data_IF_982728320885
#
_entry.id   IF_982728320885
#
_cell.length_a   1.000
_cell.length_b   1.000
_cell.length_c   1.000
_cell.angle_alpha   90.00
_cell.angle_beta   90.00
_cell.angle_gamma   90.00
#
_symmetry.space_group_name_H-M   'P 1'
#
loop_
_entity.id
_entity.type
_entity.pdbx_description
1 polymer ?
#
# COMPACT_ATOMS: atom_id res chain seq x y z
N UNK A 1 32.92 -8.98 62.86
CA UNK A 1 34.16 -8.41 63.86
C UNK A 1 35.66 -8.29 62.86
N UNK A 2 36.40 -7.81 63.46
CA UNK A 2 37.28 -6.98 62.48
C UNK A 2 37.43 -6.46 61.98
N UNK A 3 38.55 -4.98 61.27
CA UNK A 3 39.03 -4.66 60.47
C UNK A 3 40.18 -4.38 59.86
N UNK A 4 40.66 -4.31 58.33
CA UNK A 4 41.70 -3.65 57.69
C UNK A 4 41.89 -4.21 55.99
N UNK A 5 42.12 -3.15 55.40
CA UNK A 5 42.54 -1.69 54.50
C UNK A 5 44.01 -2.04 54.40
N UNK A 6 44.00 -0.82 53.09
CA UNK A 6 45.26 -0.55 52.65
C UNK A 6 46.23 -1.90 51.65
N UNK A 7 46.64 -1.02 51.06
CA UNK A 7 46.60 -0.22 49.90
C UNK A 7 47.59 -0.05 48.32
N UNK A 8 46.63 0.34 47.34
CA UNK A 8 47.36 1.45 46.08
C UNK A 8 48.63 1.96 46.01
N UNK A 9 49.11 1.48 44.63
CA UNK A 9 50.02 2.56 44.25
C UNK A 9 50.25 1.93 42.67
N UNK A 10 50.43 2.72 41.65
CA UNK A 10 50.25 4.46 41.47
C UNK A 10 50.46 4.56 39.92
N UNK A 11 49.72 5.48 39.20
CA UNK A 11 50.08 6.07 38.20
C UNK A 11 49.04 7.52 37.75
N UNK A 12 49.68 8.05 37.36
CA UNK A 12 48.87 9.89 36.47
C UNK A 12 49.18 9.92 35.24
N UNK A 13 48.93 10.81 34.71
CA UNK A 13 47.93 12.25 35.37
C UNK A 13 47.21 12.85 33.54
N UNK A 14 46.12 13.74 34.35
CA UNK A 14 45.91 15.00 33.74
C UNK A 14 46.20 15.50 32.24
N UNK A 15 45.32 15.84 31.53
CA UNK A 15 44.60 17.08 31.49
C UNK A 15 43.71 17.30 31.53
N UNK A 16 42.77 17.90 31.75
CA UNK A 16 41.23 18.54 31.55
C UNK A 16 41.45 20.09 31.70
N UNK A 17 41.14 20.97 30.62
CA UNK A 17 41.28 22.45 30.78
C UNK A 17 39.99 23.04 30.32
N UNK A 18 39.29 24.20 31.33
CA UNK A 18 38.59 24.63 30.75
C UNK A 18 38.48 26.33 31.31
N UNK A 19 38.02 27.37 30.22
CA UNK A 19 38.18 28.68 30.58
C UNK A 19 36.81 29.46 30.11
N UNK A 20 36.88 30.56 30.90
CA UNK A 20 35.52 31.41 30.17
C UNK A 20 35.95 32.83 30.80
N UNK A 21 36.03 33.73 29.60
CA UNK A 21 36.15 34.98 30.51
C UNK A 21 35.50 35.92 29.20
N UNK A 22 34.48 37.46 29.63
CA UNK A 22 34.04 38.40 29.44
C UNK A 22 34.27 39.26 27.85
N UNK A 23 33.88 39.20 27.18
CA UNK A 23 32.88 40.74 26.83
C UNK A 23 34.04 41.73 26.87
N UNK A 24 34.33 42.49 25.83
CA UNK A 24 34.59 44.16 25.61
C UNK A 24 33.26 44.38 24.82
N UNK A 25 33.33 46.01 25.23
CA UNK A 25 32.10 46.88 24.32
C UNK A 25 32.72 47.65 23.71
N UNK A 26 32.06 47.60 22.84
CA UNK A 26 31.75 49.25 21.90
C UNK A 26 30.56 50.09 21.17
N UNK A 27 30.04 51.37 21.22
CA UNK A 27 29.09 51.67 20.88
C UNK A 27 28.98 52.81 20.09
N UNK A 28 27.78 53.56 19.99
CA UNK A 28 27.68 54.60 18.84
C UNK A 28 27.80 54.42 16.93
N UNK A 29 27.36 55.15 16.37
CA UNK A 29 26.35 55.96 16.32
C UNK A 29 24.86 56.01 15.52
N UNK A 30 24.10 57.09 15.85
CA UNK A 30 22.83 57.41 15.13
C UNK A 30 23.26 58.78 14.78
N UNK A 31 22.08 59.34 13.72
CA UNK A 31 20.57 59.52 13.77
C UNK A 31 20.45 59.87 12.31
N UNK A 32 19.73 60.39 11.62
CA UNK A 32 18.43 60.69 11.18
C UNK A 32 18.14 61.08 9.72
N UNK A 33 16.92 60.39 8.82
CA UNK A 33 15.98 61.55 8.65
C UNK A 33 16.76 62.32 6.86
N UNK A 34 15.99 61.52 5.48
CA UNK A 34 14.65 61.88 5.36
C UNK A 34 14.37 61.62 4.06
N UNK A 35 13.41 61.36 3.24
CA UNK A 35 12.57 60.93 2.30
C UNK A 35 12.85 61.71 1.09
N UNK A 36 12.60 60.99 -0.47
CA UNK A 36 12.32 61.52 -1.80
C UNK A 36 11.11 60.25 -1.88
N UNK A 37 9.81 59.89 -2.40
CA UNK A 37 8.75 60.94 -3.26
C UNK A 37 9.04 59.32 -4.26
N UNK A 38 7.40 59.07 -4.56
CA UNK A 38 6.75 58.25 -5.29
C UNK A 38 7.27 58.72 -6.89
N UNK A 39 7.41 57.29 -7.62
CA UNK A 39 7.44 58.04 -9.36
C UNK A 39 6.76 56.50 -9.79
N UNK A 40 5.70 56.52 -10.80
CA UNK A 40 5.59 55.02 -11.80
C UNK A 40 6.44 54.83 -12.51
N UNK A 41 6.75 53.66 -12.54
CA UNK A 41 7.13 52.49 -14.31
C UNK A 41 6.70 51.54 -14.29
N UNK A 42 5.97 51.49 -15.03
CA UNK A 42 5.55 49.51 -15.63
C UNK A 42 6.34 48.76 -16.32
N UNK A 43 6.72 47.75 -16.47
CA UNK A 43 7.21 47.16 -17.24
C UNK A 43 7.89 45.75 -16.92
N UNK A 44 7.67 44.61 -17.42
CA UNK A 44 8.53 43.24 -17.82
C UNK A 44 9.60 42.53 -17.02
N UNK A 45 8.72 41.85 -16.87
CA UNK A 45 10.22 40.51 -16.57
C UNK A 45 11.15 40.76 -15.77
N UNK A 46 10.78 39.67 -14.55
CA UNK A 46 11.73 38.52 -14.06
C UNK A 46 10.93 37.56 -13.02
N UNK A 47 10.75 36.68 -13.11
CA UNK A 47 9.78 35.76 -12.00
C UNK A 47 11.40 34.32 -12.16
N UNK A 48 11.92 35.13 -11.18
CA UNK A 48 12.97 33.91 -10.74
C UNK A 48 13.01 33.04 -9.78
N UNK A 49 13.07 31.53 -9.56
CA UNK A 49 12.94 30.58 -8.52
C UNK A 49 12.66 30.73 -7.22
N UNK A 50 11.39 30.59 -6.94
CA UNK A 50 10.96 30.24 -5.21
C UNK A 50 10.43 28.53 -5.46
N UNK A 51 10.79 27.97 -6.36
CA UNK A 51 10.61 26.36 -6.15
C UNK A 51 11.79 25.28 -5.22
N UNK A 52 12.66 25.50 -5.05
CA UNK A 52 13.77 24.98 -4.01
C UNK A 52 13.56 24.40 -2.51
N UNK A 53 12.81 25.27 -1.92
CA UNK A 53 12.18 25.19 -0.53
C UNK A 53 11.43 23.91 -0.49
N UNK A 54 11.05 23.59 -0.83
CA UNK A 54 10.15 21.99 -0.57
C UNK A 54 11.16 20.85 -1.05
N UNK A 55 11.92 20.47 -1.42
CA UNK A 55 13.21 19.89 -1.44
C UNK A 55 14.16 19.14 -0.93
N UNK A 56 14.42 19.73 0.50
CA UNK A 56 15.20 19.51 1.20
C UNK A 56 14.59 19.06 2.48
N UNK A 57 13.89 17.24 2.90
CA UNK A 57 13.51 16.96 4.19
C UNK A 57 14.44 15.34 3.60
N UNK A 58 15.38 15.08 3.92
CA UNK A 58 15.84 13.78 3.82
C UNK A 58 14.91 12.33 2.63
N UNK A 59 16.47 12.77 1.47
CA UNK A 59 16.40 11.16 1.03
C UNK A 59 15.61 9.73 1.23
N UNK A 60 15.50 9.57 -0.20
CA UNK A 60 15.69 9.30 -0.86
C UNK A 60 15.27 9.92 -2.32
N UNK A 61 15.36 10.80 -3.19
CA UNK A 61 14.82 11.35 -4.09
C UNK A 61 14.38 10.47 -5.13
N UNK A 62 13.86 9.21 -5.05
CA UNK A 62 13.69 8.25 -6.64
C UNK A 62 12.31 8.79 -7.44
N UNK A 63 12.59 9.58 -8.64
CA UNK A 63 11.90 10.13 -9.11
C UNK A 63 10.11 9.28 -9.29
N UNK A 64 9.53 10.36 -8.80
CA UNK A 64 7.94 9.09 -8.49
C UNK A 64 7.66 8.85 -10.15
N UNK A 65 7.76 7.47 -10.15
CA UNK A 65 7.04 6.82 -11.20
C UNK A 65 5.55 7.50 -11.98
N UNK A 66 5.00 7.72 -12.98
CA UNK A 66 4.04 8.24 -13.37
C UNK A 66 2.85 7.54 -13.31
N UNK A 67 2.89 6.55 -13.15
CA UNK A 67 1.74 5.57 -13.35
C UNK A 67 1.80 5.14 -11.77
N UNK A 68 2.31 5.33 -10.72
CA UNK A 68 2.32 5.21 -9.54
C UNK A 68 1.98 6.53 -8.90
N UNK A 69 2.20 8.25 -9.49
CA UNK A 69 1.80 9.04 -9.37
C UNK A 69 -0.46 9.30 -9.74
N UNK A 70 0.17 8.89 -10.64
CA UNK A 70 -1.62 8.85 -11.40
C UNK A 70 -2.47 7.78 -10.36
N UNK A 71 -2.21 6.47 -10.32
CA UNK A 71 -2.73 5.82 -9.03
C UNK A 71 -2.91 6.88 -7.67
N UNK A 72 -2.51 7.46 -7.22
CA UNK A 72 -2.61 7.98 -6.01
C UNK A 72 -3.06 9.49 -6.50
N UNK A 73 -3.13 9.91 -7.33
CA UNK A 73 -4.23 10.90 -7.86
C UNK A 73 -5.44 10.81 -8.10
N UNK A 74 -5.65 9.38 -8.43
CA UNK A 74 -6.72 8.89 -8.75
C UNK A 74 -7.46 8.65 -7.23
N UNK A 75 -6.41 7.97 -6.64
CA UNK A 75 -7.15 7.89 -5.03
C UNK A 75 -7.62 9.14 -4.45
N UNK A 76 -6.63 10.25 -4.05
CA UNK A 76 -7.42 11.53 -4.24
C UNK A 76 -8.69 11.74 -4.48
N UNK A 77 -8.51 11.95 -5.83
CA UNK A 77 -9.46 12.05 -6.34
C UNK A 77 -11.29 11.66 -5.59
N UNK A 78 -10.93 10.38 -5.43
CA UNK A 78 -11.76 9.57 -5.06
C UNK A 78 -12.22 9.38 -3.47
N UNK A 79 -11.35 10.23 -2.85
CA UNK A 79 -11.01 10.44 -1.37
C UNK A 79 -12.14 11.71 -1.25
N UNK A 80 -11.90 12.63 -2.18
CA UNK A 80 -12.77 14.19 -1.47
C UNK A 80 -14.21 13.62 -2.09
N UNK A 81 -14.26 12.76 -3.74
CA UNK A 81 -15.72 12.94 -4.14
C UNK A 81 -16.55 12.12 -3.26
N UNK A 82 -16.23 11.02 -2.27
CA UNK A 82 -16.69 9.94 -1.66
C UNK A 82 -16.72 10.05 -0.20
N UNK A 83 -16.79 11.44 0.39
CA UNK A 83 -16.98 11.78 1.78
C UNK A 83 -16.22 10.86 2.77
N UNK A 84 -14.74 10.62 1.77
CA UNK A 84 -13.99 9.61 2.95
C UNK A 84 -13.70 10.21 3.95
N UNK A 85 -13.47 11.27 4.42
CA UNK A 85 -12.84 12.19 5.45
C UNK A 85 -14.24 12.03 6.59
N UNK A 86 -15.36 11.97 6.32
CA UNK A 86 -16.37 11.59 7.69
C UNK A 86 -16.02 9.98 7.99
N UNK A 87 -16.49 9.49 9.29
CA UNK A 87 -15.90 8.31 10.45
C UNK A 87 -17.17 7.25 9.17
N UNK A 88 -16.55 6.39 9.13
CA UNK A 88 -17.58 5.18 9.08
C UNK A 88 -19.06 5.04 9.74
N UNK A 89 -19.90 4.57 9.17
CA UNK A 89 -21.04 4.69 10.24
C UNK A 89 -20.98 3.31 11.49
N UNK A 90 -20.27 2.54 11.26
CA UNK A 90 -20.28 1.42 12.43
C UNK A 90 -19.56 2.09 12.97
N UNK A 91 -19.93 2.30 14.11
CA UNK A 91 -19.32 1.97 15.65
C UNK A 91 -18.62 0.52 16.00
N UNK A 92 -18.74 -0.41 15.15
CA UNK A 92 -19.02 -1.13 15.70
C UNK A 92 -17.41 -2.07 15.23
N UNK A 93 -17.02 -2.92 16.12
CA UNK A 93 -15.68 -3.99 15.51
C UNK A 93 -16.10 -4.88 14.69
N UNK A 94 -14.81 -5.29 14.04
CA UNK A 94 -14.89 -5.77 12.54
C UNK A 94 -15.52 -6.95 12.76
N UNK A 95 -16.24 -7.55 13.74
CA UNK A 95 -17.02 -8.45 13.77
C UNK A 95 -18.24 -8.38 13.47
N UNK A 96 -18.73 -7.60 14.11
CA UNK A 96 -20.47 -7.35 13.99
C UNK A 96 -20.71 -6.41 12.51
N UNK A 97 -19.49 -6.20 11.40
CA UNK A 97 -19.96 -5.73 10.21
C UNK A 97 -20.23 -6.94 9.05
N UNK A 98 -20.24 -7.97 9.35
CA UNK A 98 -20.30 -8.85 8.58
C UNK A 98 -21.45 -10.04 8.60
N UNK A 99 -22.00 -9.99 9.48
CA UNK A 99 -23.33 -11.13 9.52
C UNK A 99 -24.02 -10.25 8.94
N UNK A 100 -24.50 -9.27 8.61
CA UNK A 100 -25.72 -8.53 7.80
C UNK A 100 -25.44 -8.41 6.09
N UNK A 101 -25.48 -9.38 5.51
CA UNK A 101 -24.77 -9.55 3.92
C UNK A 101 -25.64 -8.49 3.26
N UNK A 102 -26.63 -7.81 3.58
CA UNK A 102 -27.54 -6.62 3.00
C UNK A 102 -27.00 -5.24 3.13
N UNK A 103 -26.35 -4.93 3.70
CA UNK A 103 -26.15 -3.22 4.33
C UNK A 103 -24.81 -3.11 4.14
N UNK A 104 -23.74 -2.72 2.89
CA UNK A 104 -23.03 -1.36 3.26
C UNK A 104 -23.76 0.07 3.05
N UNK A 105 -22.97 0.65 4.26
CA UNK A 105 -23.08 1.82 4.52
C UNK A 105 -21.54 2.55 4.45
N UNK A 106 -20.67 1.91 4.76
CA UNK A 106 -19.58 2.53 4.98
C UNK A 106 -18.04 2.46 3.61
N UNK A 107 -18.24 3.06 3.04
CA UNK A 107 -16.53 3.66 2.13
C UNK A 107 -15.52 2.91 3.05
N UNK A 108 -15.03 2.07 1.30
CA UNK A 108 -13.88 1.43 1.90
C UNK A 108 -12.50 2.09 1.69
N UNK A 109 -12.53 3.49 1.47
CA UNK A 109 -11.60 4.34 2.21
C UNK A 109 -11.38 4.90 3.69
N UNK A 110 -12.92 5.63 3.67
CA UNK A 110 -13.14 5.76 5.15
C UNK A 110 -12.48 4.37 6.15
N UNK A 111 -12.94 3.31 5.49
CA UNK A 111 -12.43 2.05 6.29
C UNK A 111 -10.95 2.27 6.69
N UNK A 112 -10.18 2.47 5.46
CA UNK A 112 -9.08 2.47 5.13
C UNK A 112 -8.03 3.32 6.44
N UNK A 113 -9.11 4.86 6.05
CA UNK A 113 -8.48 6.14 6.82
C UNK A 113 -8.13 4.94 8.50
N UNK A 114 -9.45 4.38 8.77
CA UNK A 114 -9.88 4.34 10.39
C UNK A 114 -9.21 3.53 11.15
N UNK A 115 -8.09 2.68 10.01
CA UNK A 115 -7.57 1.48 10.17
C UNK A 115 -5.57 2.14 10.13
N UNK A 116 -5.48 3.46 10.18
CA UNK A 116 -3.82 3.45 10.25
C UNK A 116 -3.53 3.61 11.74
N UNK A 117 -2.10 3.22 11.67
CA UNK A 117 -1.68 3.58 12.78
C UNK A 117 -0.62 4.98 12.89
N UNK A 118 -1.30 5.39 13.22
CA UNK A 118 -0.34 7.09 13.27
C UNK A 118 -0.28 7.06 14.66
N UNK A 119 0.82 7.72 14.88
CA UNK A 119 1.76 8.05 15.63
C UNK A 119 2.26 9.67 15.61
N UNK A 120 1.87 10.53 16.38
CA UNK A 120 2.57 11.71 16.16
C UNK A 120 4.06 11.83 17.01
N UNK A 121 4.83 12.09 16.03
CA UNK A 121 6.57 12.37 16.11
C UNK A 121 6.60 13.38 17.57
N UNK A 122 5.83 14.04 18.03
CA UNK A 122 6.51 15.18 18.92
C UNK A 122 5.95 14.78 20.69
N UNK A 123 4.91 13.78 20.49
CA UNK A 123 4.31 13.42 22.46
C UNK A 123 4.31 11.51 22.01
N UNK A 124 4.54 10.99 21.05
CA UNK A 124 4.57 9.47 21.11
C UNK A 124 3.30 8.77 21.27
N UNK A 125 2.49 10.22 21.10
CA UNK A 125 1.16 9.08 20.97
C UNK A 125 0.14 8.78 20.21
N UNK A 126 -0.65 8.08 19.86
CA UNK A 126 -1.78 7.47 19.25
C UNK A 126 -2.42 8.92 18.45
N UNK A 127 -2.57 8.70 17.26
CA UNK A 127 -3.36 9.82 16.56
C UNK A 127 -4.37 8.93 15.81
N UNK A 128 -5.78 9.62 15.56
CA UNK A 128 -6.89 8.97 15.35
C UNK A 128 -7.36 10.47 13.91
N UNK A 129 -7.27 9.87 12.46
CA UNK A 129 -7.09 10.66 11.61
C UNK A 129 -8.62 11.18 12.00
N UNK A 130 -9.39 10.89 12.16
CA UNK A 130 -11.10 11.60 12.39
C UNK A 130 -11.25 12.48 13.43
N UNK A 131 -9.98 12.65 14.18
CA UNK A 131 -9.93 13.68 15.34
C UNK A 131 -9.28 14.40 14.97
N UNK A 132 -8.77 14.47 13.59
CA UNK A 132 -7.67 15.41 12.82
C UNK A 132 -9.00 16.63 12.38
N UNK A 133 -8.46 18.31 12.41
CA UNK A 133 -8.86 19.29 12.03
C UNK A 133 -9.22 19.04 10.37
N UNK A 134 -9.92 19.68 9.51
CA UNK A 134 -10.20 19.24 8.25
C UNK A 134 -8.67 19.99 7.50
N UNK A 135 -8.27 20.86 8.24
CA UNK A 135 -6.54 21.29 7.47
C UNK A 135 -5.96 19.93 7.45
N UNK A 136 -5.64 19.37 8.68
CA UNK A 136 -4.77 18.26 8.74
C UNK A 136 -5.16 17.36 8.34
N UNK A 137 -6.42 16.58 7.99
CA UNK A 137 -6.62 15.55 7.36
C UNK A 137 -6.40 15.92 5.71
N UNK A 138 -6.03 16.58 5.49
CA UNK A 138 -5.54 17.26 3.95
C UNK A 138 -4.48 17.12 3.54
N UNK A 139 -3.90 17.57 4.51
CA UNK A 139 -2.63 17.86 4.51
C UNK A 139 -1.45 16.35 4.89
N UNK A 140 -2.42 15.55 5.71
CA UNK A 140 -1.85 14.20 6.07
C UNK A 140 -2.19 13.40 4.90
N UNK A 141 -3.26 13.31 3.72
CA UNK A 141 -3.42 12.52 3.20
C UNK A 141 -2.44 12.85 1.83
N UNK A 142 -2.32 14.04 1.38
CA UNK A 142 -1.71 14.32 0.85
C UNK A 142 0.10 14.10 0.53
N UNK A 143 0.52 13.99 2.09
CA UNK A 143 1.56 13.25 2.15
C UNK A 143 1.86 11.75 2.51
N UNK A 144 0.19 10.90 2.87
CA UNK A 144 0.25 9.50 3.07
C UNK A 144 0.26 8.96 1.25
N UNK A 145 -0.36 9.68 0.40
CA UNK A 145 -0.41 9.68 -0.73
C UNK A 145 0.73 9.84 -1.85
N UNK A 146 1.78 10.76 -1.09
CA UNK A 146 2.87 11.02 -1.71
C UNK A 146 4.44 9.59 -1.03
N UNK A 147 3.98 9.09 0.17
CA UNK A 147 4.68 8.46 0.57
C UNK A 147 4.54 6.51 -0.04
N UNK A 148 3.23 6.54 -0.30
CA UNK A 148 2.13 5.30 -0.67
C UNK A 148 3.18 5.37 -2.64
N UNK A 149 3.18 6.69 -3.01
CA UNK A 149 3.56 6.92 -4.61
C UNK A 149 5.12 6.68 -5.20
N UNK A 150 5.75 7.02 -3.77
CA UNK A 150 7.26 6.06 -3.51
C UNK A 150 7.14 4.69 -3.48
N UNK A 151 6.79 4.21 -2.99
CA UNK A 151 6.38 3.12 -1.91
C UNK A 151 6.06 1.93 -3.39
N UNK A 152 5.12 2.27 -4.11
CA UNK A 152 4.64 1.62 -5.58
C UNK A 152 5.28 2.14 -6.93
N UNK A 153 5.71 3.30 -7.11
CA UNK A 153 7.42 3.21 -7.88
C UNK A 153 8.55 2.51 -7.67
N UNK A 154 8.79 2.03 -6.74
CA UNK A 154 10.02 1.34 -6.29
C UNK A 154 9.41 0.01 -6.07
N UNK A 155 8.10 -0.67 -6.11
CA UNK A 155 7.61 -1.88 -6.04
C UNK A 155 7.61 -1.95 -8.07
N UNK A 156 6.95 -1.09 -8.33
CA UNK A 156 7.38 -1.12 -10.11
C UNK A 156 8.56 -1.04 -10.09
N UNK A 157 9.67 -0.32 -9.84
CA UNK A 157 11.14 -0.56 -10.40
C UNK A 157 12.00 -2.10 -10.25
N UNK A 158 11.71 -2.92 -8.76
CA UNK A 158 11.82 -4.30 -9.11
C UNK A 158 10.78 -5.21 -9.56
N UNK A 159 9.60 -4.84 -10.06
CA UNK A 159 8.90 -5.56 -10.91
C UNK A 159 7.92 -4.81 -12.19
N UNK A 160 8.88 -4.32 -12.98
CA UNK A 160 8.47 -3.52 -14.47
C UNK A 160 7.04 -3.93 -14.81
N UNK A 161 6.89 -5.34 -15.00
CA UNK A 161 4.91 -5.38 -15.34
C UNK A 161 3.73 -5.17 -14.69
N UNK A 162 4.15 -4.65 -13.36
CA UNK A 162 3.42 -4.13 -13.00
C UNK A 162 3.05 -2.49 -13.57
N UNK A 163 4.01 -2.19 -14.13
CA UNK A 163 3.36 -0.83 -14.32
C UNK A 163 2.20 -0.97 -15.54
N UNK A 164 2.58 -1.77 -16.22
CA UNK A 164 1.31 -2.27 -17.20
C UNK A 164 0.00 -2.42 -17.05
N UNK A 165 0.03 -3.23 -15.94
CA UNK A 165 -1.31 -3.49 -14.86
C UNK A 165 -1.90 -2.60 -13.70
N UNK A 166 -1.19 -1.49 -13.68
CA UNK A 166 -1.61 -0.68 -13.01
C UNK A 166 -2.05 0.93 -13.47
N UNK A 167 -1.00 0.43 -14.79
CA UNK A 167 -1.59 1.82 -15.99
C UNK A 167 -3.34 1.32 -16.51
N UNK A 168 -3.67 0.07 -16.47
CA UNK A 168 -4.58 -0.58 -16.47
C UNK A 168 -5.77 -0.16 -15.48
N UNK A 169 -5.31 0.04 -14.59
CA UNK A 169 -6.29 0.15 -13.47
C UNK A 169 -6.70 1.70 -13.26
N UNK A 170 -5.28 2.12 -13.59
CA UNK A 170 -5.32 3.59 -13.98
C UNK A 170 -6.39 4.58 -14.98
N UNK A 171 -6.62 3.66 -15.89
CA UNK A 171 -7.43 4.34 -17.16
C UNK A 171 -8.72 3.76 -16.87
N UNK A 172 -9.03 2.44 -16.32
CA UNK A 172 -10.37 1.84 -15.65
C UNK A 172 -11.06 3.10 -15.24
N UNK A 173 -10.05 3.85 -13.85
CA UNK A 173 -10.40 4.01 -12.81
C UNK A 173 -10.74 5.94 -13.17
N UNK A 174 -9.86 6.32 -14.21
CA UNK A 174 -9.87 7.44 -14.95
C UNK A 174 -11.30 7.53 -16.00
N UNK A 175 -11.62 6.71 -16.20
CA UNK A 175 -12.96 6.70 -17.39
C UNK A 175 -14.17 6.79 -16.36
N UNK A 176 -14.29 6.26 -14.94
CA UNK A 176 -15.42 6.22 -14.32
C UNK A 176 -15.20 7.32 -13.72
N UNK A 177 -13.98 8.76 -13.34
CA UNK A 177 -13.57 9.36 -12.77
C UNK A 177 -14.42 10.63 -13.50
N UNK A 178 -14.29 10.17 -15.21
CA UNK A 178 -14.55 11.23 -16.48
C UNK A 178 -16.11 11.10 -16.25
N UNK A 179 -16.64 10.07 -15.95
CA UNK A 179 -18.36 9.79 -16.55
C UNK A 179 -19.23 10.07 -15.65
N UNK A 180 -18.55 10.28 -14.24
CA UNK A 180 -19.19 10.70 -12.97
C UNK A 180 -19.15 12.21 -12.85
N UNK A 181 -18.12 13.18 -14.14
CA UNK A 181 -17.69 14.42 -13.60
C UNK A 181 -16.59 14.99 -12.61
N UNK A 182 -16.40 13.96 -12.15
CA UNK A 182 -15.41 14.35 -11.29
C UNK A 182 -13.99 14.93 -11.33
N UNK A 183 -13.76 16.31 -10.65
CA UNK A 183 -12.42 16.75 -10.99
C UNK A 183 -11.22 16.62 -10.86
N UNK A 184 -10.41 16.00 -11.44
CA UNK A 184 -9.45 15.34 -10.81
C UNK A 184 -8.30 15.89 -10.16
N UNK A 185 -7.83 15.49 -8.83
CA UNK A 185 -6.80 16.27 -8.01
C UNK A 185 -5.35 15.77 -8.23
N UNK A 186 -4.78 16.47 -7.88
CA UNK A 186 -3.27 15.59 -7.68
C UNK A 186 -2.30 16.08 -6.61
N UNK A 187 -1.73 14.94 -6.12
CA UNK A 187 -0.55 15.20 -5.29
C UNK A 187 0.23 16.34 -5.00
N UNK A 188 0.79 16.48 -4.14
CA UNK A 188 1.90 17.99 -3.81
C UNK A 188 1.40 19.43 -4.29
N UNK A 189 0.28 19.10 -5.34
CA UNK A 189 0.15 20.70 -5.67
C UNK A 189 -0.87 20.87 -4.65
N UNK A 190 0.08 21.86 -3.77
CA UNK A 190 -0.74 23.18 -2.94
C UNK A 190 -1.69 24.11 -3.25
N UNK A 191 -2.42 24.03 -3.09
CA UNK A 191 -3.52 24.73 -3.57
C UNK A 191 -3.35 26.35 -3.00
N UNK A 192 -2.67 27.29 -3.10
CA UNK A 192 -2.77 28.65 -2.63
C UNK A 192 -4.13 28.92 -3.29
N UNK A 193 -4.95 28.88 -4.05
CA UNK A 193 -5.89 29.27 -4.60
C UNK A 193 -6.80 28.03 -4.20
N UNK A 194 -7.75 28.12 -3.24
CA UNK A 194 -8.70 27.30 -2.49
C UNK A 194 -9.40 27.64 -3.93
N UNK A 195 -9.97 26.86 -4.97
CA UNK A 195 -11.05 26.37 -5.22
C UNK A 195 -11.42 25.45 -3.82
N UNK A 196 -12.56 25.86 -3.11
CA UNK A 196 -13.13 25.15 -2.16
C UNK A 196 -13.30 24.10 -2.26
N UNK A 197 -13.82 22.80 -1.23
CA UNK A 197 -14.37 21.78 -1.36
C UNK A 197 -15.58 21.71 -1.77
N UNK A 198 -16.82 22.63 -1.83
CA UNK A 198 -17.30 23.02 -2.53
C UNK A 198 -17.74 22.85 -3.90
N UNK A 199 -16.55 23.05 -4.59
CA UNK A 199 -16.52 22.84 -5.94
C UNK A 199 -16.09 21.67 -6.53
N UNK A 200 -16.22 20.50 -5.52
CA UNK A 200 -16.05 18.95 -5.71
C UNK A 200 -17.58 17.93 -5.73
N UNK A 201 -17.94 17.45 -6.76
CA UNK A 201 -19.06 16.76 -7.03
C UNK A 201 -18.98 15.66 -6.21
N UNK A 202 -19.77 15.78 -5.38
CA UNK A 202 -20.09 14.49 -4.37
C UNK A 202 -21.35 13.37 -4.93
N UNK A 203 -20.53 11.97 -4.66
CA UNK A 203 -21.04 10.87 -4.97
C UNK A 203 -22.27 10.28 -4.07
N UNK A 204 -23.41 10.69 -4.73
CA UNK A 204 -24.48 10.60 -3.78
C UNK A 204 -24.96 8.76 -3.78
N UNK A 205 -24.54 8.01 -3.81
CA UNK A 205 -24.30 6.86 -3.77
C UNK A 205 -22.81 6.04 -3.87
N UNK A 206 -22.21 6.47 -3.16
CA UNK A 206 -20.84 5.70 -2.91
C UNK A 206 -20.32 4.06 -3.14
N UNK A 207 -21.93 3.41 -2.67
CA UNK A 207 -21.52 2.34 -3.18
C UNK A 207 -22.09 1.61 -4.59
N UNK A 208 -22.32 2.82 -5.16
CA UNK A 208 -23.02 2.11 -6.53
C UNK A 208 -22.09 2.71 -7.73
N UNK A 209 -21.08 3.92 -6.60
CA UNK A 209 -19.67 4.07 -7.92
C UNK A 209 -18.78 2.98 -7.23
N UNK A 210 -18.76 2.76 -6.20
CA UNK A 210 -17.05 1.75 -6.11
C UNK A 210 -17.36 0.31 -6.82
N UNK A 211 -18.84 -0.10 -6.95
CA UNK A 211 -19.14 -1.10 -7.75
C UNK A 211 -18.95 -0.99 -8.98
N UNK A 212 -19.40 -0.13 -9.68
CA UNK A 212 -19.12 0.53 -11.50
C UNK A 212 -17.56 0.63 -11.82
N UNK A 213 -16.77 1.38 -10.44
CA UNK A 213 -15.63 1.18 -10.75
C UNK A 213 -14.72 0.13 -10.44
N UNK A 214 -15.24 -1.22 -10.10
CA UNK A 214 -14.89 -2.38 -9.99
C UNK A 214 -15.37 -2.63 -10.98
N UNK A 215 -16.32 -3.13 -11.53
CA UNK A 215 -16.79 -3.62 -12.71
C UNK A 215 -15.95 -2.92 -14.23
N UNK A 216 -15.77 -1.67 -13.94
CA UNK A 216 -14.40 -1.30 -15.32
C UNK A 216 -13.52 -2.02 -14.71
N UNK A 217 -12.65 -2.02 -13.75
CA UNK A 217 -11.30 -2.44 -13.34
C UNK A 217 -11.72 -3.94 -13.96
N UNK A 218 -12.52 -4.73 -13.14
CA UNK A 218 -12.55 -5.97 -14.14
C UNK A 218 -12.57 -6.65 -14.99
N UNK A 219 -12.76 -5.44 -16.22
CA UNK A 219 -13.16 -5.64 -17.36
C UNK A 219 -11.99 -5.25 -18.01
N UNK A 220 -11.48 -4.15 -18.19
CA UNK A 220 -9.57 -3.59 -18.53
C UNK A 220 -8.78 -4.68 -17.88
N UNK A 221 -8.78 -5.22 -16.84
CA UNK A 221 -7.94 -6.30 -16.44
C UNK A 221 -8.30 -7.79 -17.48
N UNK A 222 -9.68 -7.68 -17.29
CA UNK A 222 -9.83 -9.62 -18.56
C UNK A 222 -9.10 -9.34 -19.78
N UNK A 223 -9.03 -10.67 -19.89
CA UNK A 223 -8.30 -10.55 -21.18
C UNK A 223 -9.26 -10.39 -22.69
N UNK A 224 -9.33 -9.41 -22.78
CA UNK A 224 -9.77 -9.12 -24.24
C UNK A 224 -9.35 -9.62 -25.26
N UNK A 225 -9.52 -10.45 -26.39
CA UNK A 225 -9.54 -11.60 -27.09
C UNK A 225 -9.65 -11.42 -28.42
N UNK A 226 -8.24 -10.13 -29.16
CA UNK A 226 -8.52 -10.38 -30.37
C UNK A 226 -8.65 -11.85 -31.12
N UNK A 227 -9.50 -12.07 -31.99
CA UNK A 227 -8.94 -12.78 -32.85
C UNK A 227 -8.19 -12.45 -33.80
N UNK A 228 -6.80 -12.87 -33.11
CA UNK A 228 -5.73 -12.92 -34.64
C UNK A 228 -5.36 -14.50 -34.66
N UNK A 229 -5.52 -14.28 -36.44
CA UNK A 229 -4.91 -15.61 -36.59
C UNK A 229 -4.13 -15.95 -36.94
N UNK A 230 -3.27 -16.42 -35.97
CA UNK A 230 -1.99 -16.76 -35.67
C UNK A 230 -1.32 -17.47 -34.94
N UNK A 231 -1.40 -19.42 -35.02
CA UNK A 231 -0.96 -19.72 -33.71
C UNK A 231 -0.20 -19.88 -33.43
N UNK A 232 0.90 -18.82 -32.66
CA UNK A 232 1.81 -19.05 -31.94
C UNK A 232 1.93 -19.52 -30.45
N UNK A 233 1.95 -20.76 -30.19
CA UNK A 233 1.96 -21.65 -28.66
C UNK A 233 3.20 -21.09 -27.90
N UNK A 234 3.22 -19.88 -27.30
CA UNK A 234 4.03 -19.94 -25.83
C UNK A 234 4.02 -21.03 -24.72
N UNK A 235 4.57 -21.84 -24.70
CA UNK A 235 4.86 -22.52 -23.20
C UNK A 235 5.25 -21.56 -22.01
N UNK A 236 4.22 -21.80 -20.81
CA UNK A 236 4.69 -20.58 -20.18
C UNK A 236 5.75 -21.41 -19.32
N UNK A 237 6.46 -20.64 -18.81
CA UNK A 237 8.08 -21.18 -18.05
C UNK A 237 7.21 -22.15 -16.82
N UNK A 238 7.74 -23.27 -16.69
CA UNK A 238 7.50 -24.62 -15.94
C UNK A 238 8.44 -24.33 -14.89
N UNK A 239 8.03 -24.10 -13.64
CA UNK A 239 9.55 -24.44 -12.79
C UNK A 239 9.56 -25.49 -12.11
N UNK A 240 10.85 -26.23 -12.33
CA UNK A 240 11.18 -27.99 -11.77
C UNK A 240 10.56 -27.63 -10.05
N UNK A 241 9.66 -28.50 -9.95
CA UNK A 241 9.00 -28.50 -8.42
C UNK A 241 9.80 -28.57 -7.48
N UNK A 242 11.17 -29.31 -7.67
CA UNK A 242 12.13 -29.17 -6.82
C UNK A 242 12.82 -27.89 -6.41
N UNK A 243 12.79 -26.86 -7.32
CA UNK A 243 13.20 -25.14 -7.21
C UNK A 243 12.40 -24.97 -6.27
N UNK A 244 10.79 -25.07 -6.54
CA UNK A 244 10.00 -24.56 -5.76
C UNK A 244 10.13 -25.03 -4.24
N UNK A 245 10.10 -26.24 -4.18
CA UNK A 245 10.45 -27.20 -2.68
C UNK A 245 12.00 -26.20 -2.05
N UNK A 246 13.10 -26.05 -2.68
CA UNK A 246 13.99 -25.57 -1.95
C UNK A 246 13.87 -24.08 -1.98
N UNK A 247 13.20 -23.50 -2.54
CA UNK A 247 12.89 -22.12 -2.33
C UNK A 247 12.21 -21.88 -1.25
N UNK A 248 11.11 -22.49 -1.15
CA UNK A 248 10.09 -22.35 -0.06
C UNK A 248 11.09 -23.06 1.26
N UNK A 249 11.39 -23.89 1.36
CA UNK A 249 12.58 -24.67 2.10
C UNK A 249 13.42 -23.54 2.59
N UNK A 250 13.60 -22.40 2.12
CA UNK A 250 14.64 -21.52 2.51
C UNK A 250 14.16 -20.06 2.92
N UNK A 251 13.01 -19.62 2.33
CA UNK A 251 12.27 -18.66 2.47
C UNK A 251 11.11 -18.39 3.02
N UNK A 252 10.52 -19.40 2.83
CA UNK A 252 8.56 -19.21 3.27
C UNK A 252 8.70 -19.90 4.63
N UNK A 253 7.33 -18.99 5.19
CA UNK A 253 6.99 -19.63 6.50
C UNK A 253 5.90 -19.72 6.83
N UNK A 254 5.25 -21.03 7.74
CA UNK A 254 3.90 -21.32 7.51
C UNK A 254 3.05 -19.54 7.84
N UNK A 255 2.35 -19.27 6.72
CA UNK A 255 1.40 -17.81 6.97
C UNK A 255 1.98 -16.79 6.28
N UNK A 256 3.30 -17.15 5.46
CA UNK A 256 3.59 -16.59 4.65
C UNK A 256 2.31 -17.14 3.35
N UNK A 257 2.15 -15.98 1.91
CA UNK A 257 1.44 -16.40 1.21
C UNK A 257 2.10 -16.43 -0.63
N UNK A 258 1.94 -17.46 -0.86
CA UNK A 258 2.66 -17.63 -2.47
C UNK A 258 1.56 -16.62 -3.47
N UNK A 259 2.13 -15.68 -4.28
CA UNK A 259 1.73 -15.02 -5.26
C UNK A 259 2.10 -15.19 -6.98
N UNK A 260 1.01 -14.91 -7.26
CA UNK A 260 1.41 -14.75 -8.70
C UNK A 260 0.57 -13.97 -9.70
N UNK A 261 1.70 -13.03 -10.02
CA UNK A 261 0.93 -11.57 -10.69
C UNK A 261 0.67 -12.50 -12.44
N UNK A 262 -0.18 -11.74 -12.95
CA UNK A 262 -0.97 -11.99 -13.93
C UNK A 262 0.79 -12.10 -15.32
N UNK A 263 1.65 -11.43 -15.27
CA UNK A 263 3.12 -11.40 -15.68
C UNK A 263 4.05 -11.45 -15.01
N UNK A 264 5.08 -12.73 -15.07
CA UNK A 264 5.82 -12.55 -14.38
C UNK A 264 7.32 -12.39 -15.68
N UNK A 265 7.49 -11.40 -15.78
CA UNK A 265 9.20 -10.32 -15.76
C UNK A 265 9.77 -11.51 -16.50
N UNK A 266 9.27 -10.80 -18.03
CA UNK A 266 10.20 -11.11 -19.18
C UNK A 266 9.87 -10.18 -20.41
N UNK A 267 10.16 -9.50 -21.14
CA UNK A 267 10.02 -8.42 -21.72
C UNK A 267 8.98 -8.45 -23.42
N UNK A 268 8.03 -9.35 -23.45
CA UNK A 268 7.90 -9.49 -24.49
C UNK A 268 6.11 -10.09 -24.64
N UNK A 269 5.33 -9.76 -23.15
CA UNK A 269 4.46 -10.14 -22.76
C UNK A 269 3.53 -9.34 -23.81
N UNK A 270 3.25 -9.82 -24.65
CA UNK A 270 1.75 -8.77 -25.18
C UNK A 270 0.80 -10.72 -25.32
N UNK A 271 -0.26 -10.50 -24.06
CA UNK A 271 -1.36 -11.37 -24.16
C UNK A 271 -0.88 -12.73 -23.53
N UNK A 272 -1.84 -13.52 -22.98
CA UNK A 272 -1.18 -14.63 -21.97
C UNK A 272 -2.08 -15.57 -22.77
N UNK A 273 -0.97 -15.94 -24.51
CA UNK A 273 -1.67 -17.00 -24.96
C UNK A 273 -1.04 -17.97 -24.83
N UNK A 274 -0.97 -18.77 -23.97
CA UNK A 274 0.15 -20.57 -23.66
C UNK A 274 -1.15 -21.08 -23.22
N UNK A 275 -0.35 -22.55 -23.87
CA UNK A 275 -1.23 -23.66 -23.64
C UNK A 275 -0.49 -23.87 -22.18
N UNK A 276 -1.25 -24.51 -21.38
CA UNK A 276 -0.73 -24.77 -20.20
C UNK A 276 -0.69 -23.54 -19.02
N UNK A 277 -0.52 -22.65 -19.14
CA UNK A 277 -0.67 -21.44 -18.51
C UNK A 277 -1.68 -21.94 -16.97
N UNK A 278 -0.86 -22.45 -16.07
CA UNK A 278 -1.78 -21.56 -14.92
C UNK A 278 -1.95 -20.34 -14.43
N UNK A 279 -2.80 -19.93 -13.82
CA UNK A 279 -2.95 -18.66 -12.88
C UNK A 279 -2.76 -17.36 -14.03
N UNK A 280 -3.45 -17.73 -15.17
CA UNK A 280 -3.72 -16.57 -16.65
C UNK A 280 -4.27 -14.99 -16.15
N UNK A 281 -5.04 -15.01 -15.04
CA UNK A 281 -5.10 -13.74 -14.22
C UNK A 281 -4.53 -13.51 -12.97
N UNK A 282 -3.65 -14.15 -12.73
CA UNK A 282 -2.65 -14.01 -11.19
C UNK A 282 -3.09 -14.93 -10.50
N UNK A 283 -2.91 -14.72 -9.15
CA UNK A 283 -3.11 -16.12 -8.14
C UNK A 283 -2.92 -15.66 -6.85
N UNK A 284 -3.29 -16.09 -5.27
CA UNK A 284 -2.60 -16.38 -4.10
C UNK A 284 -3.08 -17.21 -3.10
N UNK A 285 -1.80 -17.67 -2.73
CA UNK A 285 -2.30 -19.05 -2.04
C UNK A 285 -1.44 -18.73 -0.78
N UNK A 286 -2.37 -19.18 0.46
CA UNK A 286 -1.60 -19.26 2.17
C UNK A 286 -0.88 -20.47 2.19
N UNK A 287 0.63 -20.17 2.55
CA UNK A 287 1.36 -21.15 2.98
C UNK A 287 1.05 -21.45 4.42
N UNK A 288 0.34 -23.24 4.29
CA UNK A 288 0.03 -23.98 5.55
C UNK A 288 0.82 -24.56 6.27
N UNK A 289 2.14 -25.29 5.72
CA UNK A 289 2.82 -25.98 6.46
C UNK A 289 4.36 -25.04 6.04
N UNK A 290 5.49 -25.62 6.88
CA UNK A 290 7.17 -25.43 6.74
C UNK A 290 7.39 -26.42 6.21
N UNK A 291 7.79 -25.63 4.88
CA UNK A 291 8.48 -26.91 4.13
C UNK A 291 9.75 -27.14 4.51
N UNK A 292 10.20 -28.86 4.17
CA UNK A 292 11.49 -29.48 4.53
C UNK A 292 12.04 -29.78 3.49
N UNK A 293 13.10 -30.34 4.15
CA UNK A 293 14.03 -31.22 3.02
C UNK A 293 13.22 -33.01 2.71
N UNK A 294 12.43 -33.23 3.82
CA UNK A 294 11.69 -34.37 3.52
C UNK A 294 10.09 -34.32 3.05
N UNK A 295 9.87 -32.93 2.86
CA UNK A 295 8.01 -32.68 2.51
C UNK A 295 8.11 -33.43 0.92
N UNK A 296 7.51 -34.33 1.11
CA UNK A 296 7.06 -34.63 -0.17
C UNK A 296 6.06 -33.44 -1.51
N UNK A 297 6.45 -33.10 -2.43
CA UNK A 297 5.92 -31.98 -3.25
C UNK A 297 4.56 -32.35 -3.62
N UNK A 298 4.76 -33.49 -4.02
CA UNK A 298 3.77 -34.39 -4.73
C UNK A 298 2.26 -34.79 -4.30
N UNK A 299 2.50 -34.78 -2.71
CA UNK A 299 1.54 -35.08 -1.93
C UNK A 299 1.43 -34.19 -0.35
N UNK A 300 2.27 -33.58 0.22
CA UNK A 300 2.16 -32.92 1.17
C UNK A 300 1.33 -31.38 0.77
N UNK A 301 -0.21 -31.09 1.50
CA UNK A 301 -0.70 -30.27 1.51
C UNK A 301 -0.21 -29.16 2.32
N UNK A 302 0.17 -27.75 1.44
CA UNK A 302 1.56 -26.76 1.77
C UNK A 302 0.62 -25.60 1.26
N UNK A 303 -0.44 -25.43 0.76
CA UNK A 303 -1.21 -23.77 1.01
C UNK A 303 -2.88 -24.23 1.39
N UNK A 304 -3.31 -23.35 1.60
CA UNK A 304 -4.78 -22.85 1.68
C UNK A 304 -5.09 -22.05 0.76
N UNK A 305 -6.24 -22.50 -0.47
CA UNK A 305 -6.28 -21.44 -1.58
C UNK A 305 -7.72 -21.67 -1.66
N UNK A 306 -8.48 -20.43 -2.66
CA UNK A 306 -10.00 -20.65 -3.08
C UNK A 306 -9.55 -20.87 -4.54
N UNK A 307 -10.43 -21.99 -5.35
CA UNK A 307 -11.00 -21.66 -6.73
C UNK A 307 -12.33 -22.04 -7.01
N UNK A 308 -12.92 -21.30 -7.69
CA UNK A 308 -14.02 -21.99 -8.64
C UNK A 308 -14.58 -23.37 -8.32
N UNK A 309 -13.88 -24.06 -8.60
CA UNK A 309 -13.88 -26.01 -8.17
C UNK A 309 -13.66 -26.37 -6.72
N UNK A 310 -14.19 -26.92 -5.98
CA UNK A 310 -14.18 -26.99 -4.88
C UNK A 310 -14.02 -25.69 -3.72
N UNK A 311 -13.84 -24.26 -3.74
CA UNK A 311 -13.79 -23.33 -3.25
C UNK A 311 -12.38 -23.21 -2.42
N UNK A 312 -12.34 -23.34 -1.02
CA UNK A 312 -11.50 -22.58 -0.01
C UNK A 312 -10.83 -25.03 0.20
N UNK A 313 -9.78 -25.08 -0.32
CA UNK A 313 -9.07 -26.20 -0.04
C UNK A 313 -7.52 -25.99 0.17
N UNK A 314 -7.05 -27.29 0.28
CA UNK A 314 -5.42 -27.91 0.17
C UNK A 314 -4.88 -27.74 -0.86
N UNK A 315 -4.00 -26.96 -1.56
CA UNK A 315 -3.12 -27.58 -2.64
C UNK A 315 -1.61 -27.97 -2.03
N UNK A 316 -0.86 -28.61 -2.78
CA UNK A 316 0.60 -28.81 -2.81
C UNK A 316 1.69 -28.06 -3.33
N UNK A 317 2.91 -28.29 -2.73
CA UNK A 317 4.09 -27.78 -3.38
C UNK A 317 4.27 -27.87 -5.09
N UNK A 318 3.71 -28.70 -5.48
CA UNK A 318 3.43 -29.01 -6.57
C UNK A 318 2.91 -28.40 -8.02
N UNK A 319 1.52 -27.86 -7.03
CA UNK A 319 0.89 -27.38 -7.58
C UNK A 319 0.92 -25.42 -8.16
N UNK A 320 2.29 -25.25 -7.35
CA UNK A 320 2.86 -23.89 -7.50
C UNK A 320 4.07 -23.74 -9.07
N UNK A 321 4.11 -24.60 -9.50
CA UNK A 321 5.20 -25.24 -10.70
C UNK A 321 5.27 -23.61 -11.97
N UNK A 322 5.15 -22.69 -11.41
CA UNK A 322 5.10 -21.46 -12.35
C UNK A 322 5.82 -20.42 -11.68
N UNK A 323 6.72 -19.47 -11.96
CA UNK A 323 6.77 -18.03 -11.22
C UNK A 323 5.97 -17.65 -10.12
N UNK A 324 6.34 -17.51 -9.06
CA UNK A 324 5.80 -16.41 -8.03
C UNK A 324 6.60 -15.82 -6.83
N UNK A 325 5.99 -15.26 -6.32
CA UNK A 325 6.31 -14.58 -4.95
C UNK A 325 6.21 -15.55 -3.46
N UNK A 326 7.09 -15.68 -2.58
CA UNK A 326 6.63 -15.61 -1.54
C UNK A 326 6.97 -14.19 -0.77
N UNK A 327 5.40 -14.16 -0.22
CA UNK A 327 5.10 -12.90 0.41
C UNK A 327 5.07 -12.71 1.71
N UNK A 328 5.03 -12.19 2.73
CA UNK A 328 4.97 -11.63 3.61
C UNK A 328 3.99 -10.52 4.24
N UNK A 329 3.48 -10.84 5.51
CA UNK A 329 2.74 -9.54 6.31
C UNK A 329 3.49 -8.66 6.76
N UNK A 330 3.21 -7.22 7.24
CA UNK A 330 4.13 -6.72 7.90
C UNK A 330 2.91 -5.62 8.24
N UNK A 331 3.09 -5.20 9.81
CA UNK A 331 2.41 -3.77 10.01
C UNK A 331 2.96 -2.80 9.34
N UNK A 332 2.17 -1.01 9.14
CA UNK A 332 2.60 0.10 8.81
C UNK A 332 2.47 1.12 9.93
N UNK A 333 3.14 1.19 9.93
CA UNK A 333 3.35 2.45 11.16
C UNK A 333 3.45 4.32 10.72
N UNK A 334 2.27 4.71 10.64
CA UNK A 334 2.50 6.22 10.06
C UNK A 334 3.10 7.41 11.29
N UNK A 335 4.68 7.96 11.12
CA UNK A 335 4.99 9.14 12.27
C UNK A 335 4.81 10.06 11.43
N UNK A 336 4.28 10.92 12.15
CA UNK A 336 3.72 12.11 11.34
C UNK A 336 4.00 13.34 12.58
N UNK A 337 4.37 14.69 11.58
CA UNK A 337 4.79 15.94 12.47
C UNK A 337 4.22 17.14 11.76
N UNK A 338 2.88 17.38 12.59
CA UNK A 338 2.13 19.02 12.19
C UNK A 338 2.95 19.90 11.87
N UNK A 339 3.76 20.65 11.41
CA UNK A 339 4.51 21.98 11.12
C UNK A 339 3.65 22.41 10.15
N UNK A 340 2.09 22.91 9.65
CA UNK A 340 1.40 23.32 8.61
C UNK A 340 2.16 22.82 7.09
N UNK A 341 2.16 24.07 6.32
CA UNK A 341 2.78 23.15 5.13
C UNK A 341 4.50 22.55 5.50
N UNK A 342 5.24 22.29 6.19
CA UNK A 342 6.28 21.90 6.26
C UNK A 342 5.87 20.45 7.04
N UNK A 343 4.77 19.83 7.38
CA UNK A 343 4.48 19.07 7.79
C UNK A 343 5.52 17.55 7.75
N UNK A 344 5.97 16.62 8.28
CA UNK A 344 6.56 15.69 7.57
C UNK A 344 5.37 14.68 7.82
N UNK A 345 5.79 13.20 7.23
CA UNK A 345 4.85 11.90 7.18
C UNK A 345 6.28 11.04 7.02
N UNK A 346 6.64 9.84 7.52
CA UNK A 346 7.22 8.49 7.25
C UNK A 346 6.61 7.10 7.45
N UNK A 347 7.13 6.50 7.12
CA UNK A 347 6.79 5.38 7.87
C UNK A 347 7.80 4.28 8.09
N UNK A 348 7.22 3.82 9.16
CA UNK A 348 8.02 3.03 9.73
C UNK A 348 7.59 1.15 9.86
N UNK A 349 7.75 0.29 9.16
CA UNK A 349 7.13 -1.10 8.49
C UNK A 349 7.97 -2.11 9.86
N UNK A 350 7.28 -3.47 10.45
CA UNK A 350 7.70 -4.29 10.85
C UNK A 350 6.62 -5.31 10.42
N UNK A 351 7.35 -6.54 10.30
CA UNK A 351 6.58 -8.28 9.94
C UNK A 351 5.70 -8.40 11.31
N UNK A 352 5.13 -8.99 10.66
CA UNK A 352 4.29 -9.98 12.03
C UNK A 352 4.84 -10.69 12.77
N UNK A 353 4.42 -10.81 13.87
CA UNK A 353 5.23 -11.80 14.44
C UNK A 353 4.86 -12.96 14.96
N UNK A 354 3.86 -13.65 14.75
CA UNK A 354 3.02 -14.57 14.14
C UNK A 354 2.50 -14.85 12.91
N UNK A 355 3.40 -14.82 12.13
CA UNK A 355 2.90 -15.26 10.47
C UNK A 355 1.70 -16.46 10.43
N UNK A 356 2.33 -17.31 11.59
CA UNK A 356 1.54 -18.69 11.36
C UNK A 356 -0.40 -18.43 11.52
N UNK A 357 -0.41 -17.24 12.26
CA UNK A 357 -2.13 -16.99 12.55
C UNK A 357 -2.69 -16.63 11.48
N UNK A 358 -1.76 -16.46 9.97
CA UNK A 358 -3.11 -16.58 8.87
C UNK A 358 -3.23 -17.65 8.09
N UNK A 359 -2.31 -18.72 8.68
CA UNK A 359 -2.99 -19.94 7.94
C UNK A 359 -3.60 -20.94 9.26
N UNK A 360 -3.45 -20.22 10.34
CA UNK A 360 -4.43 -20.30 11.31
C UNK A 360 -6.36 -19.82 10.64
N UNK A 361 -6.40 -19.03 10.64
CA UNK A 361 -7.61 -18.37 10.66
C UNK A 361 -8.00 -19.01 8.64
N UNK A 362 -7.11 -19.41 7.96
CA UNK A 362 -7.51 -19.79 6.68
C UNK A 362 -8.10 -21.62 6.81
N UNK A 363 -7.42 -21.70 7.51
CA UNK A 363 -7.71 -23.27 8.19
C UNK A 363 -9.15 -23.22 8.40
N UNK A 364 -9.70 -22.07 8.78
CA UNK A 364 -11.44 -22.65 9.32
C UNK A 364 -12.05 -22.40 8.41
N UNK A 365 -11.50 -21.71 7.20
CA UNK A 365 -12.46 -21.24 5.92
C UNK A 365 -12.49 -22.40 4.71
N UNK A 366 -11.47 -23.86 5.19
CA UNK A 366 -11.90 -24.79 4.46
C UNK A 366 -13.16 -25.35 4.18
N UNK A 367 -13.54 -25.98 3.08
CA UNK A 367 -14.91 -25.96 2.17
C UNK A 367 -15.75 -25.34 2.02
N UNK A 368 -15.30 -23.23 2.34
CA UNK A 368 -16.48 -22.31 1.92
C UNK A 368 -16.10 -21.95 0.08
N UNK A 369 -17.12 -21.43 -0.27
CA UNK A 369 -17.30 -21.48 -1.74
C UNK A 369 -16.18 -20.70 -2.06
N UNK A 370 -16.35 -20.51 -3.88
CA UNK A 370 -15.82 -19.23 -4.21
C UNK A 370 -16.77 -18.64 -4.21
N UNK A 371 -16.41 -17.61 -4.67
CA UNK A 371 -17.33 -16.23 -5.27
C UNK A 371 -18.28 -16.47 -6.45
N UNK A 372 -19.94 -15.91 -6.52
CA UNK A 372 -20.57 -16.68 -8.05
C UNK A 372 -20.11 -15.29 -8.82
N UNK A 373 -20.53 -15.46 -10.40
CA UNK A 373 -19.87 -14.37 -11.13
C UNK A 373 -20.20 -13.04 -10.93
N UNK A 374 -21.44 -12.70 -10.56
CA UNK A 374 -22.43 -11.64 -10.36
C UNK A 374 -21.05 -10.76 -8.51
N UNK A 375 -20.71 -11.73 -8.38
CA UNK A 375 -20.11 -11.01 -6.86
C UNK A 375 -18.42 -10.98 -7.27
N UNK A 376 -18.30 -11.17 -8.07
CA UNK A 376 -16.14 -10.98 -8.79
C UNK A 376 -16.25 -9.51 -8.13
N UNK A 377 -16.94 -8.63 -9.07
CA UNK A 377 -16.83 -7.27 -8.81
C UNK A 377 -16.86 -6.65 -7.17
N UNK A 378 -17.36 -7.52 -6.48
CA UNK A 378 -17.92 -7.25 -4.62
C UNK A 378 -17.38 -8.17 -4.52
N UNK A 379 -16.27 -9.17 -4.30
CA UNK A 379 -15.66 -10.45 -3.99
C UNK A 379 -15.31 -10.35 -2.21
N UNK A 380 -15.33 -8.65 -1.75
CA UNK A 380 -14.96 -8.71 -0.20
C UNK A 380 -16.30 -8.77 0.66
N UNK A 381 -17.68 -8.29 -0.08
CA UNK A 381 -19.46 -8.51 0.63
C UNK A 381 -19.26 -9.79 0.39
N UNK A 382 -18.66 -10.99 -0.06
CA UNK A 382 -19.05 -12.47 -0.54
C UNK A 382 -18.46 -12.94 0.65
N UNK A 383 -17.09 -12.66 1.53
CA UNK A 383 -16.73 -12.91 2.81
C UNK A 383 -17.43 -12.98 4.03
N UNK A 384 -17.10 -13.86 4.95
CA UNK A 384 -16.82 -14.85 4.71
C UNK A 384 -17.46 -16.20 4.23
N UNK A 385 -18.59 -16.01 3.97
CA UNK A 385 -19.43 -16.94 3.64
C UNK A 385 -18.81 -17.80 1.78
N UNK A 386 -17.72 -16.82 1.06
CA UNK A 386 -17.54 -17.24 0.11
C UNK A 386 -16.45 -16.44 -0.05
N UNK A 387 -15.27 -17.06 -1.22
CA UNK A 387 -14.07 -16.55 -1.04
C UNK A 387 -13.41 -16.02 -2.67
N UNK A 388 -12.56 -15.14 -3.17
CA UNK A 388 -11.66 -15.55 -4.21
C UNK A 388 -10.43 -15.84 -3.37
N UNK A 389 -9.32 -16.53 -4.68
CA UNK A 389 -8.09 -16.63 -4.01
C UNK A 389 -7.47 -15.73 -3.42
N UNK A 390 -7.45 -14.35 -3.57
CA UNK A 390 -7.11 -13.15 -3.10
C UNK A 390 -7.96 -12.59 -2.04
N UNK A 391 -9.26 -12.35 -1.65
CA UNK A 391 -9.75 -11.76 -0.63
C UNK A 391 -9.58 -12.88 0.29
N UNK A 392 -9.63 -14.65 0.08
CA UNK A 392 -9.44 -15.49 1.30
C UNK A 392 -7.86 -14.58 2.54
N UNK A 393 -7.17 -13.99 0.63
CA UNK A 393 -5.60 -13.52 1.71
C UNK A 393 -5.83 -12.17 3.08
N UNK A 394 -6.46 -11.61 2.09
CA UNK A 394 -7.31 -10.00 2.86
C UNK A 394 -8.04 -10.18 4.29
N UNK A 395 -9.14 -11.56 4.13
CA UNK A 395 -10.08 -11.64 5.13
C UNK A 395 -9.13 -12.32 6.11
N UNK A 396 -8.31 -13.26 5.80
CA UNK A 396 -6.84 -13.89 7.06
C UNK A 396 -6.35 -13.14 7.40
N UNK A 397 -5.74 -12.31 6.67
CA UNK A 397 -4.67 -10.89 7.24
C UNK A 397 -5.15 -10.31 8.29
N UNK A 398 -7.19 -9.81 7.73
CA UNK A 398 -7.79 -8.50 8.47
C UNK A 398 -8.22 -9.40 10.14
N UNK A 399 -8.14 -10.92 9.94
CA UNK A 399 -8.66 -11.32 11.40
C UNK A 399 -7.76 -11.79 11.65
N UNK A 400 -6.04 -12.17 11.63
CA UNK A 400 -5.19 -12.68 11.91
C UNK A 400 -4.68 -11.23 13.03
N UNK A 401 -4.62 -9.81 12.29
CA UNK A 401 -3.85 -9.21 12.19
C UNK A 401 -4.03 -7.14 12.32
N UNK A 402 -5.67 -7.55 12.29
CA UNK A 402 -6.14 -6.67 12.13
C UNK A 402 -6.11 -5.47 10.54
N UNK A 403 -4.77 -5.98 9.84
CA UNK A 403 -4.19 -5.46 8.49
C UNK A 403 -5.16 -5.82 7.82
N UNK A 404 -5.48 -4.49 6.89
CA UNK A 404 -6.33 -4.52 5.51
C UNK A 404 -5.74 -4.32 4.16
N UNK A 405 -4.91 -5.49 3.92
CA UNK A 405 -3.99 -5.52 2.94
C UNK A 405 -4.97 -5.66 1.36
N UNK A 406 -5.31 -4.32 0.41
CA UNK A 406 -5.68 -3.93 -0.71
C UNK A 406 -6.10 -2.61 -0.90
N UNK A 407 -5.70 -2.33 -1.95
CA UNK A 407 -5.91 -0.85 -3.10
C UNK A 407 -7.09 -0.10 -2.05
N UNK A 408 -6.92 0.89 -2.13
CA UNK A 408 -7.63 2.05 -1.27
C UNK A 408 -8.94 1.87 -1.90
N UNK A 409 -9.41 2.30 -3.17
CA UNK A 409 -11.11 2.56 -3.67
C UNK A 409 -11.47 1.46 -3.85
N UNK A 410 -10.85 -0.02 -3.82
CA UNK A 410 -11.85 -0.90 -4.46
C UNK A 410 -12.18 -2.08 -3.71
N UNK A 411 -13.07 -2.41 -3.69
CA UNK A 411 -13.84 -3.26 -2.62
C UNK A 411 -13.31 -4.71 -3.45
N UNK A 412 -12.17 -5.20 -4.53
CA UNK A 412 -11.55 -6.02 -5.04
C UNK A 412 -10.52 -6.04 -4.56
N UNK A 413 -9.78 -7.23 -4.70
CA UNK A 413 -8.47 -7.53 -4.07
C UNK A 413 -7.86 -7.88 -5.16
N UNK A 414 -7.22 -7.45 -5.77
CA UNK A 414 -6.49 -8.28 -6.89
C UNK A 414 -4.74 -8.62 -6.61
N UNK A 415 -4.22 -9.47 -7.55
CA UNK A 415 -3.14 -10.24 -7.21
C UNK A 415 -1.77 -8.66 -7.48
N UNK A 416 -2.62 -7.53 -8.10
CA UNK A 416 -1.40 -6.54 -8.48
C UNK A 416 -1.73 -5.93 -7.22
N UNK A 417 -2.99 -5.44 -6.35
CA UNK A 417 -2.79 -4.86 -5.20
C UNK A 417 -2.54 -5.25 -4.07
N UNK A 418 -2.30 -7.04 -3.93
CA UNK A 418 -2.18 -7.86 -2.87
C UNK A 418 -0.04 -7.72 -2.90
N UNK A 419 0.38 -7.32 -4.01
CA UNK A 419 1.74 -6.97 -4.05
C UNK A 419 2.01 -5.24 -4.07
N UNK A 420 1.16 -4.58 -4.10
CA UNK A 420 1.42 -3.44 -4.28
C UNK A 420 1.32 -2.72 -2.76
N UNK A 421 -0.03 -3.02 -2.16
CA UNK A 421 -0.05 -2.76 -1.03
C UNK A 421 1.45 -2.70 0.06
N UNK A 422 1.56 -1.74 1.34
CA UNK A 422 2.17 -1.17 1.80
C UNK A 422 2.24 -2.38 3.19
N UNK A 423 1.66 -2.98 3.71
CA UNK A 423 1.36 -4.01 4.49
C UNK A 423 1.64 -5.30 4.03
N UNK A 424 2.27 -5.46 3.09
CA UNK A 424 2.79 -6.47 1.88
C UNK A 424 4.62 -6.60 2.09
N UNK A 425 4.97 -7.25 1.50
CA UNK A 425 6.80 -7.34 1.08
C UNK A 425 6.78 -8.74 0.61
N UNK A 426 7.95 -8.66 -0.39
CA UNK A 426 8.29 -9.77 -0.87
C UNK A 426 9.31 -10.51 0.41
N UNK A 427 9.53 -11.59 0.50
CA UNK A 427 10.67 -12.21 1.08
C UNK A 427 11.32 -13.30 0.13
N UNK A 428 10.56 -13.87 -1.29
CA UNK A 428 10.87 -14.38 -1.72
C UNK A 428 10.61 -13.93 -3.12
N UNK A 429 11.32 -14.08 -4.27
CA UNK A 429 10.80 -14.45 -6.05
C UNK A 429 11.75 -15.91 -6.74
N UNK A 430 10.58 -16.97 -7.13
CA UNK A 430 10.42 -18.14 -7.48
C UNK A 430 10.50 -18.41 -8.98
N UNK A 431 11.75 -18.44 -9.51
CA UNK A 431 12.02 -18.32 -11.00
C UNK A 431 12.57 -19.68 -11.39
#
# INVERSE_FOLDING_TARGET
MTKKTFSLKKFAAVALSSMLLMGITSCSKEEPLSPPSADKVESSYEVLSNNETLRNATETNTAINEVALDYCNNAKTILYATAAFDPPLSSATYENLMDNSSNLKDNPMSLRLKYLDIIDESTGRPVDFYNLPQEQKEVFVDLLLTEEAKSISSKIEAVPTLKDILKKENNATLRVIERRGLTKLQIGVNRSTLRSVEDIVEVQESADFFRELSEEIEQELSPNTPQMFGSVSFNYPTIPVQRVKEAWRRSARRGDFALAIPDHGHPWTFINVGKNVKFKIGHAGIINTNVTYSTNPYAANATIESYKEGGVQDLRVADWDTPHYVMGIQKVKWVWKWRGFRSGLYRVTTPVSNPGALADWAAKYRGHGYVKGYEFATAKWAAPKRFTCTTLVWWCAKKAYGINVSSWYSPLVTPSGLYTDDCTYVRHNVL
#
